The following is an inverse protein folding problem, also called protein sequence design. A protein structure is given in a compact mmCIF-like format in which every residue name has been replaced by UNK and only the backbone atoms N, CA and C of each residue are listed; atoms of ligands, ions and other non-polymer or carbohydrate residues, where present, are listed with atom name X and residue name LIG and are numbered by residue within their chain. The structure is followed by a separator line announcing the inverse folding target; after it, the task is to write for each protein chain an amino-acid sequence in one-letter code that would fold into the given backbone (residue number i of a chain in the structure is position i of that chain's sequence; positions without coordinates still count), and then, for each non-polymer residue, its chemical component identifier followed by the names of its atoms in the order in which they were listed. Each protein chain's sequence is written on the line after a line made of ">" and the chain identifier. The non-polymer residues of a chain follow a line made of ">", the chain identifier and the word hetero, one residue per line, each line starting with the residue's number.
data_IF_061138195107
#
_entry.id   IF_061138195107
#
_cell.length_a   1.000
_cell.length_b   1.000
_cell.length_c   1.000
_cell.angle_alpha   90.00
_cell.angle_beta   90.00
_cell.angle_gamma   90.00
#
_symmetry.space_group_name_H-M   'P 1'
#
loop_
_entity.id
_entity.type
_entity.pdbx_description
1 polymer ?
#
# COMPACT_ATOMS: atom_id res chain seq x y z
N UNK A 1 12.36 9.71 4.92
CA UNK A 1 12.78 8.94 6.00
C UNK A 1 11.99 7.79 5.69
N UNK A 2 12.40 6.83 5.44
CA UNK A 2 11.36 5.29 5.46
C UNK A 2 11.89 4.48 6.98
N UNK A 3 10.50 4.55 7.43
CA UNK A 3 10.12 3.49 8.32
C UNK A 3 10.02 2.38 8.09
N UNK A 4 10.49 1.36 8.25
CA UNK A 4 10.43 0.26 8.13
C UNK A 4 10.18 -0.07 9.60
N UNK A 5 8.93 -0.98 9.89
CA UNK A 5 8.10 -1.95 10.40
C UNK A 5 8.27 -2.84 9.93
N UNK A 6 9.65 -3.59 10.00
CA UNK A 6 9.79 -5.06 9.64
C UNK A 6 9.58 -5.83 10.45
N UNK A 7 8.21 -6.65 10.60
CA UNK A 7 8.00 -7.87 11.41
C UNK A 7 8.49 -9.30 10.31
N UNK A 8 9.21 -9.61 10.00
CA UNK A 8 9.53 -10.68 9.51
C UNK A 8 9.79 -12.04 10.55
N UNK A 9 7.94 -12.29 10.85
CA UNK A 9 8.07 -13.73 11.14
C UNK A 9 8.45 -15.06 10.91
N UNK A 10 9.94 -15.28 10.51
CA UNK A 10 10.24 -16.62 9.77
C UNK A 10 9.78 -18.01 10.59
N UNK A 11 8.37 -17.93 11.03
CA UNK A 11 8.15 -19.30 11.39
C UNK A 11 8.10 -20.62 10.37
N UNK A 12 9.32 -21.21 10.22
CA UNK A 12 9.52 -21.72 9.68
C UNK A 12 9.69 -23.14 10.13
N UNK A 13 8.45 -24.01 10.18
CA UNK A 13 8.45 -25.32 10.40
C UNK A 13 6.76 -25.63 9.58
N UNK A 14 7.09 -26.78 8.47
CA UNK A 14 5.94 -27.35 8.24
C UNK A 14 4.79 -26.88 7.53
N UNK A 15 4.93 -26.35 5.87
CA UNK A 15 3.44 -26.41 5.21
C UNK A 15 2.84 -25.26 5.06
N UNK A 16 3.21 -24.25 6.12
CA UNK A 16 2.30 -23.40 6.38
C UNK A 16 3.05 -21.79 6.26
N UNK A 17 3.39 -21.72 5.24
CA UNK A 17 4.38 -19.91 5.19
C UNK A 17 3.60 -18.78 4.89
N UNK A 18 3.28 -18.07 6.34
CA UNK A 18 2.52 -16.84 6.78
C UNK A 18 3.60 -16.14 6.14
N UNK A 19 3.29 -15.11 5.00
CA UNK A 19 4.39 -13.77 4.65
C UNK A 19 3.77 -12.51 4.79
N UNK A 20 4.25 -11.55 5.12
CA UNK A 20 3.60 -10.12 5.01
C UNK A 20 4.80 -9.40 4.76
N UNK A 21 4.30 -9.17 3.13
CA UNK A 21 5.15 -8.26 2.55
C UNK A 21 4.49 -6.78 2.52
N UNK A 22 5.69 -5.89 2.56
CA UNK A 22 5.27 -4.20 2.91
C UNK A 22 6.35 -3.51 2.72
N UNK A 23 6.09 -2.05 1.96
CA UNK A 23 7.05 -1.18 1.71
C UNK A 23 6.42 -0.23 0.82
N UNK A 24 7.74 0.82 0.60
CA UNK A 24 7.11 1.38 -0.77
C UNK A 24 7.49 0.52 -2.35
N UNK A 25 6.49 0.43 -2.62
CA UNK A 25 6.82 -0.57 -4.02
C UNK A 25 6.64 0.52 -5.35
N UNK A 26 6.18 1.50 -5.19
CA UNK A 26 7.02 2.61 -6.22
C UNK A 26 6.04 2.69 -7.20
N UNK A 27 5.04 2.16 -7.12
CA UNK A 27 4.50 1.75 -8.59
C UNK A 27 3.07 3.01 -8.35
N UNK A 28 2.75 3.75 -9.59
CA UNK A 28 2.07 4.42 -9.66
C UNK A 28 0.30 4.59 -10.38
N UNK A 29 0.13 5.41 -11.02
CA UNK A 29 -1.37 5.72 -11.49
C UNK A 29 -0.86 5.99 -12.91
N UNK A 30 -1.86 4.66 -13.69
CA UNK A 30 -1.72 4.68 -14.82
C UNK A 30 -2.66 6.06 -15.87
N UNK A 31 -2.55 6.82 -15.29
CA UNK A 31 -3.36 8.14 -16.05
C UNK A 31 -2.20 9.59 -16.09
N UNK A 32 -3.24 10.33 -17.23
CA UNK A 32 -2.75 11.52 -16.85
C UNK A 32 -2.71 12.67 -16.13
N UNK A 33 -1.28 13.32 -15.53
CA UNK A 33 -1.40 14.40 -14.44
C UNK A 33 -3.29 15.11 -14.22
N UNK A 34 -3.54 15.06 -15.33
CA UNK A 34 -4.81 16.16 -15.45
C UNK A 34 -6.05 14.98 -14.70
N UNK A 35 -5.85 14.06 -15.71
CA UNK A 35 -6.97 12.71 -15.15
C UNK A 35 -6.43 12.36 -13.39
N UNK A 36 -5.69 12.45 -13.14
CA UNK A 36 -5.48 12.05 -11.40
C UNK A 36 -5.46 12.95 -10.41
N UNK A 37 -5.56 14.00 -10.52
CA UNK A 37 -6.14 15.57 -10.23
C UNK A 37 -7.31 15.34 -9.74
N UNK A 38 -7.91 15.29 -11.02
CA UNK A 38 -9.30 15.45 -11.02
C UNK A 38 -10.20 14.16 -10.09
N UNK A 39 -9.85 13.22 -10.05
CA UNK A 39 -10.27 12.13 -9.56
C UNK A 39 -9.69 12.19 -8.30
N UNK A 40 -8.38 12.68 -7.74
CA UNK A 40 -8.56 13.05 -6.35
C UNK A 40 -9.02 14.17 -5.53
N UNK A 41 -9.59 15.38 -6.90
CA UNK A 41 -10.11 16.29 -6.09
C UNK A 41 -11.51 15.89 -5.84
N UNK A 42 -12.13 15.18 -6.70
CA UNK A 42 -13.52 14.60 -6.64
C UNK A 42 -13.32 13.46 -5.57
N UNK A 43 -12.45 12.79 -4.81
CA UNK A 43 -12.25 11.77 -3.98
C UNK A 43 -12.31 10.37 -4.00
N UNK A 44 -12.75 10.18 -5.74
CA UNK A 44 -13.09 9.37 -5.99
C UNK A 44 -11.91 7.86 -6.53
N UNK A 45 -11.89 7.50 -5.19
CA UNK A 45 -10.77 6.66 -5.23
C UNK A 45 -10.90 5.45 -5.64
N UNK A 46 -12.25 4.75 -5.98
CA UNK A 46 -12.71 3.28 -6.36
C UNK A 46 -12.04 3.54 -8.40
N UNK A 47 -12.23 4.98 -9.01
CA UNK A 47 -11.69 4.83 -10.15
C UNK A 47 -10.66 5.09 -10.16
N UNK A 48 -9.92 5.89 -9.56
CA UNK A 48 -8.38 6.39 -9.55
C UNK A 48 -7.60 4.75 -9.10
N UNK A 49 -8.07 3.91 -8.25
CA UNK A 49 -7.65 2.46 -7.90
C UNK A 49 -7.67 1.73 -9.12
N UNK A 50 -8.81 1.61 -9.97
CA UNK A 50 -9.15 1.27 -11.19
C UNK A 50 -7.76 1.06 -12.22
N UNK A 51 -7.00 2.23 -12.11
CA UNK A 51 -6.04 2.78 -12.67
C UNK A 51 -3.98 2.63 -12.03
N UNK A 52 -4.67 2.13 -10.85
CA UNK A 52 -3.13 1.59 -10.03
C UNK A 52 -2.28 0.62 -10.97
N UNK A 53 -1.05 0.69 -11.00
CA UNK A 53 -0.71 -0.17 -11.60
C UNK A 53 -0.35 -1.40 -10.86
N UNK A 54 0.10 -1.55 -9.63
CA UNK A 54 0.27 -2.62 -8.50
C UNK A 54 -1.36 -3.63 -8.78
N UNK A 55 -2.44 -2.69 -8.72
CA UNK A 55 -3.86 -3.79 -9.32
C UNK A 55 -3.71 -4.14 -10.28
N UNK A 56 -3.59 -3.52 -11.38
CA UNK A 56 -3.44 -3.98 -12.70
C UNK A 56 -2.40 -5.23 -13.09
N UNK A 57 -0.97 -5.40 -12.76
CA UNK A 57 -0.33 -6.14 -12.69
C UNK A 57 -0.51 -6.93 -11.76
N UNK A 58 -1.40 -7.26 -10.62
CA UNK A 58 -1.56 -8.04 -9.76
C UNK A 58 -2.80 -9.59 -10.57
N UNK A 59 -3.98 -8.43 -10.48
CA UNK A 59 -5.06 -8.78 -11.61
C UNK A 59 -4.82 -9.54 -12.98
N UNK A 60 -3.63 -8.77 -13.77
CA UNK A 60 -2.78 -9.76 -15.15
C UNK A 60 -2.14 -10.85 -14.55
N UNK A 61 -1.95 -11.54 -13.23
CA UNK A 61 -1.03 -12.42 -12.81
C UNK A 61 0.37 -12.41 -12.81
N UNK A 62 0.53 -10.90 -13.06
CA UNK A 62 2.47 -10.10 -14.05
C UNK A 62 3.31 -10.77 -12.40
N UNK A 63 2.33 -10.13 -11.26
CA UNK A 63 3.21 -9.75 -10.14
C UNK A 63 2.45 -10.22 -9.21
N UNK A 64 3.28 -10.84 -7.66
CA UNK A 64 2.50 -10.76 -6.09
C UNK A 64 1.45 -12.07 -6.64
N UNK A 65 1.79 -13.60 -7.94
CA UNK A 65 0.28 -14.04 -7.75
C UNK A 65 0.29 -14.78 -6.71
N UNK A 66 -0.84 -15.08 -5.92
CA UNK A 66 -1.34 -15.54 -4.70
C UNK A 66 -1.49 -14.92 -3.85
N UNK A 67 -0.88 -13.77 -3.56
CA UNK A 67 -1.11 -13.20 -2.66
C UNK A 67 -2.22 -11.55 -2.53
N UNK A 68 -1.96 -11.44 -1.28
CA UNK A 68 -3.61 -10.64 -1.06
C UNK A 68 -3.56 -9.50 -0.64
N UNK A 69 -4.26 -8.60 -1.14
CA UNK A 69 -3.98 -6.99 -0.25
C UNK A 69 -5.28 -6.78 0.01
N UNK A 70 -5.78 -6.13 1.18
CA UNK A 70 -7.07 -5.13 2.05
C UNK A 70 -7.65 -4.50 0.54
N UNK A 71 -8.73 -4.43 0.95
CA UNK A 71 -9.63 -3.08 -0.05
C UNK A 71 -8.54 -1.52 0.52
N UNK A 72 -8.49 -0.73 -0.32
CA UNK A 72 -7.94 0.37 0.23
C UNK A 72 -8.99 1.17 0.25
N UNK A 73 -9.13 1.81 0.96
CA UNK A 73 -10.68 2.97 1.32
C UNK A 73 -9.86 4.36 1.99
N UNK A 74 -8.31 4.37 1.55
CA UNK A 74 -7.89 6.23 2.14
C UNK A 74 -6.97 6.58 0.78
N UNK A 75 -6.95 7.55 0.48
CA UNK A 75 -6.83 8.25 -0.10
C UNK A 75 -4.91 7.72 -0.57
N UNK A 76 -4.58 8.27 -2.06
CA UNK A 76 -2.90 8.31 -2.09
C UNK A 76 -1.71 8.85 -0.93
N UNK A 77 -1.01 7.99 -1.29
CA UNK A 77 0.01 8.13 0.16
C UNK A 77 1.30 8.93 -0.47
N UNK A 78 1.08 9.50 -1.72
CA UNK A 78 2.75 9.95 -1.74
C UNK A 78 2.08 11.10 -3.29
N UNK A 79 2.71 11.98 -3.80
CA UNK A 79 3.34 13.06 -3.22
C UNK A 79 3.02 14.08 -2.62
N UNK A 80 3.04 14.32 -1.53
CA UNK A 80 2.74 15.47 -0.03
C UNK A 80 3.70 16.47 -0.44
N UNK A 81 3.59 17.64 -0.19
CA UNK A 81 4.07 19.05 0.46
C UNK A 81 4.80 18.49 1.99
N UNK A 82 6.05 18.97 2.42
CA UNK A 82 6.73 18.58 3.71
C UNK A 82 5.44 19.05 4.73
N UNK A 83 5.19 18.71 5.72
CA UNK A 83 4.17 19.40 6.31
C UNK A 83 3.25 20.04 6.27
N UNK A 84 2.33 19.77 5.17
CA UNK A 84 0.82 19.80 4.36
C UNK A 84 0.25 18.59 4.46
N UNK A 85 -1.05 18.97 3.97
CA UNK A 85 -1.82 17.86 3.79
C UNK A 85 -1.93 18.19 2.06
N UNK A 86 -1.27 19.38 1.01
CA UNK A 86 -1.55 19.32 -0.17
C UNK A 86 -0.38 18.63 -1.07
N UNK A 87 -1.06 17.73 -2.07
CA UNK A 87 -0.29 17.49 -3.04
C UNK A 87 0.44 17.97 -3.85
N UNK A 88 1.51 17.51 -3.92
CA UNK A 88 2.64 18.82 -5.02
C UNK A 88 1.62 19.00 -5.97
N UNK A 89 1.05 17.79 -6.94
CA UNK A 89 0.60 18.39 -8.32
C UNK A 89 -0.65 19.70 -8.13
N UNK A 90 -1.08 19.71 -7.59
CA UNK A 90 -2.26 20.75 -7.13
C UNK A 90 -1.66 21.84 -7.50
N UNK A 91 -0.36 22.82 -6.82
CA UNK A 91 -0.49 23.80 -6.65
C UNK A 91 0.46 24.21 -8.32
N UNK A 92 1.21 23.64 -8.75
CA UNK A 92 2.19 23.69 -9.80
C UNK A 92 1.52 23.71 -10.73
N UNK A 93 1.51 24.53 -11.78
CA UNK A 93 0.82 24.66 -13.63
C UNK A 93 2.54 24.53 -14.27
N UNK A 94 3.75 23.93 -13.66
CA UNK A 94 4.82 24.19 -14.33
C UNK A 94 4.59 22.95 -15.11
N UNK A 95 5.89 23.40 -16.21
CA UNK A 95 6.39 21.95 -17.68
C UNK A 95 7.39 21.12 -16.64
N UNK A 96 7.36 20.87 -15.39
CA UNK A 96 8.71 20.35 -15.09
C UNK A 96 7.54 18.42 -14.02
N UNK A 97 7.99 17.61 -14.71
CA UNK A 97 6.95 16.25 -14.73
C UNK A 97 6.98 15.91 -13.33
N UNK A 98 6.31 16.54 -12.62
CA UNK A 98 5.84 16.12 -11.11
C UNK A 98 5.08 15.34 -11.11
N UNK A 99 4.95 14.19 -10.15
CA UNK A 99 4.99 13.00 -9.28
C UNK A 99 3.46 13.20 -9.38
N UNK A 100 2.61 12.48 -10.09
CA UNK A 100 1.25 12.28 -9.60
C UNK A 100 1.02 11.76 -8.75
N UNK A 101 -0.51 11.78 -7.94
CA UNK A 101 -0.47 11.27 -6.05
C UNK A 101 -0.65 9.54 -6.77
N UNK A 102 0.00 8.70 -5.78
CA UNK A 102 -0.06 7.42 -5.93
C UNK A 102 -0.10 6.73 -4.75
N UNK A 103 -0.54 5.31 -4.55
CA UNK A 103 -0.34 4.56 -3.93
C UNK A 103 0.96 3.57 -3.45
N UNK A 104 2.05 4.49 -2.98
CA UNK A 104 3.39 3.81 -3.41
C UNK A 104 3.27 2.69 -1.84
N UNK A 105 2.79 2.90 -1.11
CA UNK A 105 3.27 2.35 0.33
C UNK A 105 2.08 1.35 0.45
N UNK A 106 2.54 0.32 0.09
CA UNK A 106 1.52 -1.11 0.16
C UNK A 106 1.77 -2.28 1.67
N UNK A 107 0.77 -3.20 1.61
CA UNK A 107 1.00 -4.40 2.63
C UNK A 107 0.09 -5.28 1.97
N UNK A 108 1.33 -6.21 1.71
CA UNK A 108 0.36 -7.76 1.14
C UNK A 108 0.94 -8.73 1.57
N UNK A 109 -0.21 -9.97 1.82
CA UNK A 109 0.17 -10.96 3.07
C UNK A 109 -0.14 -12.19 1.86
N UNK A 110 0.61 -13.20 2.23
CA UNK A 110 0.70 -14.63 1.39
C UNK A 110 0.56 -16.14 2.72
N UNK A 111 -0.31 -16.71 1.77
CA UNK A 111 -0.61 -18.04 3.32
C UNK A 111 -2.08 -18.13 3.57
N UNK A 112 -1.93 -19.51 4.12
CA UNK A 112 -3.30 -19.86 4.79
C UNK A 112 -3.35 -19.19 6.84
N UNK A 113 -4.51 -19.10 7.46
CA UNK A 113 -4.45 -18.29 8.86
C UNK A 113 -4.09 -17.15 8.60
N UNK A 114 -4.07 -16.40 8.15
CA UNK A 114 -4.04 -15.17 8.29
C UNK A 114 -5.16 -14.07 7.80
N UNK A 115 -5.67 -13.34 8.33
CA UNK A 115 -6.66 -12.42 8.13
C UNK A 115 -6.13 -10.91 8.63
N UNK A 116 -6.59 -10.19 7.47
CA UNK A 116 -5.94 -8.38 7.72
C UNK A 116 -7.69 -8.49 8.21
N UNK A 117 -6.96 -7.27 9.44
CA UNK A 117 -8.46 -6.76 10.18
C UNK A 117 -8.51 -5.90 10.01
N UNK A 118 -7.43 -4.47 9.71
CA UNK A 118 -7.16 -3.22 9.38
C UNK A 118 -6.02 -2.56 8.45
N UNK A 119 -6.46 -1.89 7.06
CA UNK A 119 -5.58 -1.81 6.07
C UNK A 119 -5.68 0.29 6.31
N UNK A 120 -5.15 1.23 6.45
CA UNK A 120 -5.41 2.26 7.37
C UNK A 120 -3.83 3.55 7.27
N UNK A 121 -4.04 4.52 5.96
CA UNK A 121 -3.37 5.56 5.97
C UNK A 121 -3.70 6.39 7.51
N UNK A 122 -2.12 6.57 7.91
CA UNK A 122 -1.71 7.74 8.56
C UNK A 122 -1.35 9.04 8.66
N UNK A 123 -2.07 10.17 9.22
CA UNK A 123 -1.89 11.60 8.94
C UNK A 123 -0.33 12.16 9.60
N UNK A 124 0.60 11.22 9.31
CA UNK A 124 2.13 11.96 9.67
C UNK A 124 2.31 12.36 8.54
N UNK A 125 2.76 14.01 8.88
CA UNK A 125 3.55 15.00 7.41
C UNK A 125 5.01 15.16 7.69
N UNK A 126 5.52 14.69 8.79
CA UNK A 126 7.13 14.23 8.54
C UNK A 126 7.90 13.78 7.29
N UNK A 127 7.25 13.25 6.12
CA UNK A 127 7.58 12.72 4.97
C UNK A 127 6.69 13.28 3.85
N UNK A 128 7.10 13.39 2.59
CA UNK A 128 6.32 13.69 1.55
C UNK A 128 5.50 12.19 1.21
N UNK A 129 5.43 11.31 1.87
CA UNK A 129 4.66 9.78 2.15
C UNK A 129 3.70 10.09 3.57
N UNK A 130 2.65 9.40 3.31
CA UNK A 130 1.46 9.01 4.59
C UNK A 130 2.09 7.71 4.75
N UNK A 131 2.29 7.46 6.05
CA UNK A 131 2.35 5.89 6.77
C UNK A 131 0.98 4.96 6.57
N UNK A 132 1.57 3.81 6.32
CA UNK A 132 0.39 3.14 5.92
C UNK A 132 0.82 1.90 7.14
N UNK A 133 -0.83 1.82 7.77
CA UNK A 133 -1.09 0.38 8.77
C UNK A 133 -1.49 -0.51 8.08
N UNK A 134 -1.19 -1.78 8.71
CA UNK A 134 -2.47 -2.88 8.77
C UNK A 134 -2.15 -3.98 10.08
N UNK A 135 -3.29 -4.11 10.56
CA UNK A 135 -3.20 -5.85 11.67
C UNK A 135 -3.72 -6.25 10.91
N UNK A 136 -3.37 -7.84 11.78
CA UNK A 136 -3.64 -9.16 10.99
C UNK A 136 -3.88 -10.04 12.44
N UNK A 137 -4.83 -10.75 12.00
CA UNK A 137 -5.61 -11.67 12.98
C UNK A 137 -4.43 -12.93 12.58
N UNK A 138 -4.14 -13.90 13.07
CA UNK A 138 -2.70 -14.96 12.41
C UNK A 138 -3.12 -16.31 13.68
N UNK A 139 -3.78 -17.31 12.87
CA UNK A 139 -3.57 -18.69 13.42
C UNK A 139 -2.24 -19.30 13.53
N UNK A 140 -2.08 -19.25 15.13
CA UNK A 140 -0.97 -19.92 15.62
C UNK A 140 -1.15 -21.92 16.20
N UNK A 141 -0.40 -22.15 15.42
CA UNK A 141 -0.01 -23.55 16.15
C UNK A 141 0.89 -23.76 17.13
N UNK A 142 0.14 -24.01 18.71
CA UNK A 142 1.03 -24.33 19.69
C UNK A 142 1.65 -25.70 19.80
N UNK A 143 2.94 -25.88 19.18
CA UNK A 143 3.40 -27.05 19.98
C UNK A 143 3.95 -27.34 21.14
N UNK A 144 2.45 -28.41 21.84
CA UNK A 144 3.12 -28.92 23.21
C UNK A 144 4.62 -29.68 23.44
N UNK A 145 5.06 -29.65 23.72
CA UNK A 145 6.51 -30.28 23.79
C UNK A 145 6.09 -31.52 24.88
N UNK A 146 6.08 -32.03 24.37
CA UNK A 146 5.56 -33.55 25.01
C UNK A 146 7.40 -34.63 25.29
N UNK A 147 7.15 -34.46 26.97
CA UNK A 147 7.87 -35.65 27.70
C UNK A 147 9.40 -35.56 27.73
#
# INVERSE_FOLDING_TARGET
>A
MNFYIMYQSLMKKNGCSRVIWLGDLNYRIALSSSETRKLVQDNNWDELLNKDQLKIERESGRVFKGWKEGKIYFAPTYKYFYNSDTYTSEIVKSKTKMRTPAWCDRILWHGNGIRQLSYVRRESQFSDHRPVCATFLVDVNVIEGGG
#
